data_IF_943136736341
#
_entry.id   IF_943136736341
#
_cell.length_a   1.000
_cell.length_b   1.000
_cell.length_c   1.000
_cell.angle_alpha   90.00
_cell.angle_beta   90.00
_cell.angle_gamma   90.00
#
_symmetry.space_group_name_H-M   'P 1'
#
loop_
_entity.id
_entity.type
_entity.pdbx_description
1 polymer ?
#
# COMPACT_ATOMS: atom_id res chain seq x y z
N UNK A 1 4.73 -1.99 -21.55
CA UNK A 1 4.30 -1.11 -20.28
C UNK A 1 5.17 -1.37 -19.01
N UNK A 2 5.40 -1.12 -18.34
CA UNK A 2 6.01 -1.28 -17.13
C UNK A 2 4.75 -1.52 -15.89
N UNK A 3 4.25 -2.81 -16.01
CA UNK A 3 3.33 -3.03 -14.87
C UNK A 3 3.66 -2.69 -13.53
N UNK A 4 3.40 -1.61 -12.85
CA UNK A 4 4.27 -1.08 -11.50
C UNK A 4 3.29 -1.70 -10.51
N UNK A 5 4.00 -2.69 -10.21
CA UNK A 5 3.42 -3.32 -9.01
C UNK A 5 3.13 -2.93 -7.67
N UNK A 6 2.40 -3.08 -6.76
CA UNK A 6 1.94 -2.71 -5.36
C UNK A 6 3.28 -3.31 -4.98
N UNK A 7 3.34 -2.19 -4.50
CA UNK A 7 5.27 -3.06 -3.02
C UNK A 7 4.50 -3.62 -2.13
N UNK A 8 3.32 -3.33 -1.82
CA UNK A 8 2.68 -3.80 -0.39
C UNK A 8 2.32 -5.18 -0.70
N UNK A 9 1.25 -5.69 -2.24
CA UNK A 9 1.14 -6.71 -2.08
C UNK A 9 1.82 -7.64 -3.93
N UNK A 10 2.35 -7.30 -4.61
CA UNK A 10 2.99 -7.51 -5.43
C UNK A 10 2.04 -7.55 -6.72
N UNK A 11 1.02 -7.78 -6.30
CA UNK A 11 -0.17 -7.28 -7.51
C UNK A 11 -0.04 -6.08 -8.33
N UNK A 12 -0.66 -5.67 -9.75
CA UNK A 12 -1.15 -5.34 -9.90
C UNK A 12 -1.00 -3.54 -9.22
N UNK A 13 -0.52 -2.40 -9.74
CA UNK A 13 -0.50 -1.27 -9.11
C UNK A 13 -2.20 -0.76 -9.65
N UNK A 14 -2.92 -1.25 -10.87
CA UNK A 14 -3.91 -0.58 -11.35
C UNK A 14 -3.99 0.77 -11.92
N UNK A 15 -4.78 1.51 -12.65
CA UNK A 15 -5.04 2.68 -12.99
C UNK A 15 -5.61 3.75 -12.37
N UNK A 16 -5.81 3.20 -10.80
CA UNK A 16 -5.84 4.34 -9.98
C UNK A 16 -5.32 3.87 -8.38
N UNK A 17 -4.25 4.11 -8.26
CA UNK A 17 -3.27 3.77 -6.91
C UNK A 17 -3.82 4.87 -5.77
N UNK A 18 -3.59 4.41 -4.94
CA UNK A 18 -3.56 5.05 -3.91
C UNK A 18 -2.50 5.06 -3.20
N UNK A 19 -2.29 6.82 -2.34
CA UNK A 19 -1.23 6.54 -1.33
C UNK A 19 -1.14 6.00 -0.24
N UNK A 20 -0.22 5.31 0.35
CA UNK A 20 0.07 4.90 1.15
C UNK A 20 -0.21 5.83 2.92
N UNK A 21 -0.87 5.52 3.36
CA UNK A 21 -1.43 5.95 4.84
C UNK A 21 0.20 5.96 6.19
N UNK A 22 0.80 4.95 5.58
CA UNK A 22 1.81 4.62 6.33
C UNK A 22 2.93 6.11 6.72
N UNK A 23 3.28 6.80 7.74
CA UNK A 23 4.02 8.18 7.61
C UNK A 23 5.80 7.41 7.65
N UNK A 24 6.18 6.86 6.54
CA UNK A 24 7.62 6.92 5.87
C UNK A 24 7.39 8.45 4.98
N UNK A 25 9.02 8.74 5.54
CA UNK A 25 9.25 9.75 4.79
C UNK A 25 9.20 10.60 3.35
N UNK A 26 8.96 9.55 2.69
CA UNK A 26 8.62 8.98 1.16
C UNK A 26 7.14 8.62 0.88
N UNK A 27 6.37 9.22 -0.15
CA UNK A 27 4.61 9.00 -0.72
C UNK A 27 5.37 7.91 -1.20
N UNK A 28 4.81 6.75 -0.92
CA UNK A 28 4.65 5.26 -1.91
C UNK A 28 3.17 5.32 -2.27
N UNK A 29 3.46 5.16 -3.41
CA UNK A 29 2.00 4.49 -3.92
C UNK A 29 1.61 2.89 -4.16
N UNK A 30 0.52 2.41 -3.79
CA UNK A 30 0.08 1.03 -3.56
C UNK A 30 -1.18 1.30 -4.94
N UNK A 31 -1.63 -0.20 -5.04
CA UNK A 31 -2.90 -0.57 -5.33
C UNK A 31 -4.27 -0.63 -4.67
N UNK A 32 -5.10 0.13 -4.88
CA UNK A 32 -6.58 0.35 -4.46
C UNK A 32 -7.21 -0.52 -3.73
N UNK A 33 -7.15 -1.74 -3.42
CA UNK A 33 -7.66 -2.83 -2.77
C UNK A 33 -6.46 -2.34 -1.39
N UNK A 34 -4.98 -2.68 -0.83
CA UNK A 34 -3.94 -2.09 -0.44
C UNK A 34 -4.52 -0.96 0.31
N UNK A 35 -4.85 0.42 -0.15
CA UNK A 35 -5.20 1.53 0.81
C UNK A 35 -6.68 1.61 1.05
N UNK A 36 -7.44 0.48 0.87
CA UNK A 36 -8.81 0.42 0.79
C UNK A 36 -8.40 -0.27 2.42
N UNK A 37 -7.75 -1.14 2.49
CA UNK A 37 -7.45 -2.29 3.67
C UNK A 37 -6.33 -1.04 4.85
N UNK A 38 -5.79 -0.05 4.36
CA UNK A 38 -5.13 0.56 5.19
C UNK A 38 -6.42 1.84 6.08
N UNK A 39 -7.18 2.39 4.94
CA UNK A 39 -8.07 3.09 5.91
C UNK A 39 -9.12 2.24 6.26
N UNK A 40 -9.33 0.87 6.31
CA UNK A 40 -10.12 0.24 7.37
C UNK A 40 -8.82 -0.13 8.40
N UNK A 41 -8.04 -0.37 8.94
CA UNK A 41 -7.05 -0.81 9.70
C UNK A 41 -7.39 0.43 10.59
N UNK A 42 -6.87 2.00 9.92
CA UNK A 42 -7.10 3.06 10.91
C UNK A 42 -7.66 2.79 11.90
N UNK A 43 -9.54 3.23 10.44
CA UNK A 43 -10.57 3.66 11.35
C UNK A 43 -11.38 3.03 12.45
N UNK A 44 -9.77 1.12 12.41
CA UNK A 44 -10.29 0.04 13.55
C UNK A 44 -9.02 0.47 14.32
N UNK A 45 -8.58 1.42 14.50
CA UNK A 45 -7.68 1.48 15.62
C UNK A 45 -6.08 0.41 15.61
N UNK A 46 -5.97 -0.23 14.33
CA UNK A 46 -4.96 -0.62 14.03
C UNK A 46 -3.59 -0.57 13.70
N UNK A 47 -2.45 -0.99 14.09
CA UNK A 47 -1.53 -0.79 13.72
C UNK A 47 -1.02 -0.89 12.27
N UNK A 48 -0.57 0.13 11.51
CA UNK A 48 -0.39 -0.52 10.01
C UNK A 48 0.12 -1.76 9.62
N UNK A 49 -0.06 -2.10 8.43
CA UNK A 49 1.35 -3.32 8.58
C UNK A 49 2.93 -2.70 8.13
N UNK A 50 3.73 -3.48 9.00
CA UNK A 50 5.26 -3.08 8.72
C UNK A 50 5.50 -2.97 7.50
N UNK A 51 6.62 -2.42 7.04
CA UNK A 51 7.52 -2.21 5.99
C UNK A 51 8.31 -3.26 5.01
N UNK A 52 9.00 -3.40 6.35
CA UNK A 52 9.37 -5.44 6.51
C UNK A 52 8.33 -6.25 6.06
N UNK A 53 7.07 -6.40 6.17
CA UNK A 53 6.52 -7.48 5.85
C UNK A 53 5.95 -7.30 4.66
N UNK A 54 5.76 -6.14 4.09
CA UNK A 54 5.48 -6.02 2.95
C UNK A 54 6.69 -7.36 1.48
N UNK A 55 5.80 -7.80 0.59
CA UNK A 55 6.39 -8.83 -0.33
C UNK A 55 7.95 -7.92 -1.01
N UNK A 56 8.30 -6.88 -0.75
CA UNK A 56 9.46 -6.19 -1.23
C UNK A 56 10.64 -6.92 -1.51
N UNK A 57 11.05 -7.46 -2.22
CA UNK A 57 12.06 -8.36 -2.85
C UNK A 57 13.10 -7.51 -3.67
#
# INVERSE_FOLDING_TARGET
MAEDRCPRCGGPLGERPARSRLTIARAVMICTACGTDEAIREANSQAPVPFDEWPMS
#
